data_IF_543211220740
#
_entry.id   IF_543211220740
#
_cell.length_a   1.000
_cell.length_b   1.000
_cell.length_c   1.000
_cell.angle_alpha   90.00
_cell.angle_beta   90.00
_cell.angle_gamma   90.00
#
_symmetry.space_group_name_H-M   'P 1'
#
loop_
_entity.id
_entity.type
_entity.pdbx_description
1 polymer ?
#
# COMPACT_ATOMS: atom_id res chain seq x y z
N UNK A 1 -7.20 -24.62 11.58
CA UNK A 1 -7.62 -24.18 12.61
C UNK A 1 -8.23 -23.01 11.98
N UNK A 2 -9.60 -22.22 12.70
CA UNK A 2 -10.16 -21.64 12.00
C UNK A 2 -10.36 -20.18 12.93
N UNK A 3 -10.74 -19.22 13.32
CA UNK A 3 -10.61 -17.88 13.52
C UNK A 3 -12.40 -18.02 13.74
N UNK A 4 -12.48 -17.55 15.51
CA UNK A 4 -13.30 -17.48 15.82
C UNK A 4 -14.72 -16.49 15.33
N UNK A 5 -13.87 -15.33 14.83
CA UNK A 5 -14.42 -14.68 14.10
C UNK A 5 -15.47 -14.92 12.57
N UNK A 6 -15.07 -16.12 11.97
CA UNK A 6 -14.87 -16.35 10.70
C UNK A 6 -16.34 -17.49 10.80
N UNK A 7 -16.01 -18.12 12.44
CA UNK A 7 -17.00 -19.06 12.56
C UNK A 7 -18.77 -18.58 12.64
N UNK A 8 -18.33 -16.85 13.29
CA UNK A 8 -19.23 -16.31 14.40
C UNK A 8 -20.57 -15.61 13.25
N UNK A 9 -19.49 -14.89 11.84
CA UNK A 9 -20.31 -14.35 10.92
C UNK A 9 -20.74 -15.68 9.80
N UNK A 10 -20.65 -16.92 9.65
CA UNK A 10 -20.97 -17.81 8.80
C UNK A 10 -21.31 -19.30 9.69
N UNK A 11 -22.06 -19.04 10.69
CA UNK A 11 -22.28 -20.59 11.52
C UNK A 11 -22.62 -21.76 10.64
N UNK A 12 -23.46 -21.54 10.16
CA UNK A 12 -23.96 -22.60 9.18
C UNK A 12 -22.88 -22.92 8.11
N UNK A 13 -22.26 -22.71 7.60
CA UNK A 13 -20.83 -23.42 7.07
C UNK A 13 -19.85 -24.43 7.80
N UNK A 14 -20.01 -24.72 8.87
CA UNK A 14 -19.32 -25.39 10.05
C UNK A 14 -20.77 -26.00 10.96
N UNK A 15 -21.83 -25.60 10.43
CA UNK A 15 -22.81 -27.13 10.74
C UNK A 15 -23.08 -26.22 12.43
N UNK A 16 -22.62 -25.02 12.64
CA UNK A 16 -23.28 -24.76 14.10
C UNK A 16 -24.61 -23.96 14.06
N UNK A 17 -24.91 -23.75 14.75
CA UNK A 17 -26.02 -22.69 15.16
C UNK A 17 -25.44 -20.92 15.68
N UNK A 18 -26.13 -20.13 16.09
CA UNK A 18 -25.85 -19.34 16.82
C UNK A 18 -25.89 -19.40 17.87
N UNK A 19 -27.18 -20.13 18.52
CA UNK A 19 -27.12 -20.38 20.16
C UNK A 19 -26.15 -21.35 20.49
N UNK A 20 -25.68 -22.42 19.69
CA UNK A 20 -24.71 -22.93 20.20
C UNK A 20 -23.42 -22.37 19.99
N UNK A 21 -22.67 -21.30 19.63
CA UNK A 21 -21.87 -20.41 19.49
C UNK A 21 -22.28 -19.60 20.62
N UNK A 22 -23.10 -18.86 21.10
CA UNK A 22 -23.12 -18.17 22.49
C UNK A 22 -23.50 -18.64 23.83
N UNK A 23 -22.87 -20.44 23.48
CA UNK A 23 -22.72 -21.52 24.57
C UNK A 23 -21.65 -21.96 25.33
N UNK A 24 -20.76 -21.27 23.93
CA UNK A 24 -19.22 -21.55 24.00
C UNK A 24 -18.58 -20.47 25.11
N UNK A 25 -18.09 -20.56 26.42
CA UNK A 25 -17.21 -19.84 27.07
C UNK A 25 -15.37 -19.96 26.82
N UNK A 26 -15.50 -18.83 26.00
CA UNK A 26 -14.10 -17.99 25.88
C UNK A 26 -13.07 -17.67 27.23
N UNK A 27 -11.97 -18.04 26.93
CA UNK A 27 -11.31 -17.38 28.00
C UNK A 27 -10.77 -16.14 27.81
N UNK A 28 -10.54 -15.11 28.47
CA UNK A 28 -10.66 -13.40 27.87
C UNK A 28 -9.54 -13.35 29.16
N UNK A 29 -8.83 -12.40 28.48
CA UNK A 29 -7.87 -11.56 29.69
C UNK A 29 -8.19 -10.13 29.08
N UNK A 30 -8.27 -9.18 30.08
CA UNK A 30 -8.65 -7.98 29.67
C UNK A 30 -7.53 -7.30 30.35
N UNK A 31 -6.72 -6.69 29.78
CA UNK A 31 -5.52 -5.58 29.96
C UNK A 31 -5.64 -4.51 30.06
N UNK A 32 -5.76 -3.89 30.90
CA UNK A 32 -6.32 -2.14 31.34
C UNK A 32 -4.96 -1.36 31.43
N UNK A 33 -5.07 0.12 31.17
CA UNK A 33 -3.81 0.93 31.33
C UNK A 33 -3.00 1.16 29.90
N UNK A 34 -3.15 0.13 29.22
CA UNK A 34 -2.58 -0.33 27.50
C UNK A 34 -2.72 1.36 26.83
N UNK A 35 -1.67 1.97 26.12
CA UNK A 35 -1.85 2.93 25.25
C UNK A 35 -2.30 1.82 24.17
N UNK A 36 -3.09 2.64 23.15
CA UNK A 36 -3.79 1.82 22.03
C UNK A 36 -2.42 1.43 21.06
N UNK A 37 -1.08 1.97 20.89
CA UNK A 37 -0.16 0.82 20.44
C UNK A 37 0.14 -0.37 20.61
N UNK A 38 0.01 -0.33 22.19
CA UNK A 38 0.37 -1.77 23.18
C UNK A 38 -0.76 -3.09 22.91
N UNK A 39 -1.82 -2.05 22.89
CA UNK A 39 -3.21 -3.06 22.78
C UNK A 39 -2.94 -3.51 20.97
N UNK A 40 -2.93 -3.03 20.08
CA UNK A 40 -2.47 -3.09 18.46
C UNK A 40 -1.27 -4.37 18.44
N UNK A 41 -0.28 -4.27 19.22
CA UNK A 41 0.85 -5.38 19.28
C UNK A 41 0.27 -6.49 19.94
N UNK A 42 0.22 -6.13 21.42
CA UNK A 42 -0.49 -7.65 21.88
C UNK A 42 -1.99 -8.52 20.65
N UNK A 43 -2.48 -7.72 20.11
CA UNK A 43 -3.80 -8.11 19.04
C UNK A 43 -2.89 -9.02 18.01
N UNK A 44 -1.91 -8.44 16.98
CA UNK A 44 -0.61 -9.31 16.16
C UNK A 44 -0.23 -10.45 16.69
N UNK A 45 0.57 -10.25 17.50
CA UNK A 45 1.75 -11.40 18.55
C UNK A 45 0.32 -12.52 18.66
N UNK A 46 -0.83 -12.18 19.52
CA UNK A 46 -1.52 -13.45 19.79
C UNK A 46 -2.46 -13.97 18.06
N UNK A 47 -2.43 -12.77 17.38
CA UNK A 47 -3.15 -13.50 16.25
C UNK A 47 -2.08 -14.09 15.13
N UNK A 48 -1.21 -13.65 15.01
CA UNK A 48 -0.24 -13.92 14.00
C UNK A 48 0.83 -15.28 14.31
N UNK A 49 1.09 -15.27 16.09
CA UNK A 49 1.68 -16.36 16.22
C UNK A 49 1.11 -17.47 17.12
N UNK A 50 -0.30 -16.96 17.32
CA UNK A 50 -1.49 -18.10 18.32
C UNK A 50 -2.04 -19.13 17.28
N UNK A 51 -3.18 -17.71 16.40
CA UNK A 51 -4.06 -18.40 15.37
C UNK A 51 -4.15 -17.12 14.27
N UNK A 52 -4.13 -18.01 13.10
CA UNK A 52 -3.97 -16.97 11.83
C UNK A 52 -4.86 -16.22 11.41
N UNK A 53 -4.97 -14.85 11.34
CA UNK A 53 -6.17 -13.95 10.81
C UNK A 53 -5.83 -13.54 9.63
N UNK A 54 -6.59 -12.56 9.05
CA UNK A 54 -6.08 -12.33 7.87
C UNK A 54 -5.13 -11.37 7.98
N UNK A 55 -4.26 -11.53 6.81
CA UNK A 55 -2.73 -10.57 7.10
C UNK A 55 -2.84 -9.64 6.99
N UNK A 56 -3.11 -8.30 6.35
CA UNK A 56 -3.42 -6.79 6.45
C UNK A 56 -4.36 -6.58 7.53
N UNK A 57 -4.88 -7.45 8.51
CA UNK A 57 -5.71 -7.07 9.35
C UNK A 57 -4.51 -7.53 10.59
N UNK A 58 -3.60 -8.64 10.28
CA UNK A 58 -1.83 -8.28 10.61
C UNK A 58 -1.55 -7.12 10.89
N UNK A 59 -1.26 -6.61 9.86
CA UNK A 59 0.02 -6.13 9.45
C UNK A 59 -0.48 -4.77 9.61
N UNK A 60 -1.89 -4.37 9.76
CA UNK A 60 -2.72 -2.71 10.37
C UNK A 60 -2.51 -3.12 11.63
N UNK A 61 -2.08 -4.25 12.57
CA UNK A 61 -2.07 -4.10 14.22
C UNK A 61 -0.52 -4.16 14.48
N UNK A 62 0.56 -4.43 13.46
CA UNK A 62 1.91 -4.51 13.68
C UNK A 62 2.15 -3.38 14.04
N UNK A 63 2.79 -3.22 15.24
CA UNK A 63 3.25 -1.23 15.92
C UNK A 63 4.92 -1.96 15.76
N UNK A 64 5.23 -2.86 15.52
CA UNK A 64 7.12 -2.86 15.35
C UNK A 64 7.93 -2.69 14.07
N UNK A 65 6.71 -2.73 13.39
CA UNK A 65 6.95 -3.21 11.65
C UNK A 65 7.64 -1.75 11.43
N UNK A 66 8.58 -1.35 11.00
CA UNK A 66 8.83 0.11 10.63
C UNK A 66 8.29 0.74 9.10
N UNK A 67 8.17 -0.14 8.26
CA UNK A 67 7.27 0.53 7.30
C UNK A 67 5.90 0.06 7.53
N UNK A 68 5.56 0.20 8.38
CA UNK A 68 3.98 0.06 8.71
C UNK A 68 3.50 1.20 9.75
N UNK A 69 4.46 1.27 10.24
CA UNK A 69 4.85 3.16 11.16
C UNK A 69 4.62 4.03 10.42
N UNK A 70 5.29 3.80 9.48
CA UNK A 70 5.89 5.25 8.82
C UNK A 70 4.60 5.19 7.55
N UNK A 71 3.70 3.94 7.23
CA UNK A 71 2.45 4.19 6.13
C UNK A 71 1.72 5.02 6.84
N UNK A 72 0.95 4.53 8.05
CA UNK A 72 0.02 4.93 9.32
C UNK A 72 0.63 6.66 9.62
N UNK A 73 1.80 7.49 10.18
CA UNK A 73 2.18 8.27 9.93
C UNK A 73 2.13 8.90 8.78
N UNK A 74 2.17 8.92 8.05
CA UNK A 74 2.21 9.38 6.47
C UNK A 74 0.81 9.26 6.11
N UNK A 75 -0.15 8.37 6.18
CA UNK A 75 -1.57 8.49 5.86
C UNK A 75 -2.66 9.60 6.80
N UNK A 76 -1.99 10.10 7.96
CA UNK A 76 -1.97 10.95 9.45
C UNK A 76 -1.61 12.06 9.15
N UNK A 77 -0.29 12.30 8.60
CA UNK A 77 0.11 13.33 8.59
C UNK A 77 -0.19 14.37 7.20
N UNK A 78 -0.91 13.80 6.48
CA UNK A 78 -0.84 14.11 4.63
C UNK A 78 -2.42 14.74 4.87
N UNK A 79 -2.14 16.13 4.54
CA UNK A 79 -3.61 16.45 4.37
C UNK A 79 -4.07 16.86 2.54
N UNK A 80 -5.18 16.31 2.60
CA UNK A 80 -5.61 16.39 1.26
C UNK A 80 -7.03 17.45 0.89
N UNK A 81 -6.82 17.58 0.03
CA UNK A 81 -8.24 18.24 -0.39
C UNK A 81 -9.50 17.88 -1.24
N UNK A 82 -10.49 17.67 -0.83
CA UNK A 82 -11.46 16.46 -1.16
C UNK A 82 -12.20 17.83 -2.54
N UNK A 83 -13.00 16.48 -3.05
CA UNK A 83 -13.87 17.33 -4.27
C UNK A 83 -14.46 18.57 -4.14
N UNK A 84 -14.79 18.72 -2.66
CA UNK A 84 -16.22 19.64 -2.28
C UNK A 84 -14.99 20.74 -1.62
N UNK A 85 -13.73 20.91 -1.92
CA UNK A 85 -12.56 21.93 -1.56
C UNK A 85 -12.51 21.68 0.18
N UNK A 86 -12.99 20.54 1.06
CA UNK A 86 -12.56 20.38 2.11
C UNK A 86 -10.97 19.80 2.56
N UNK A 87 -10.49 20.25 3.23
CA UNK A 87 -9.20 19.53 3.58
C UNK A 87 -9.11 18.53 5.18
N UNK A 88 -9.23 17.00 4.02
CA UNK A 88 -9.17 16.29 5.20
C UNK A 88 -8.06 15.37 5.26
N UNK A 89 -8.02 14.86 6.38
CA UNK A 89 -6.67 13.66 6.41
C UNK A 89 -6.43 12.34 5.52
N UNK A 90 -5.73 12.23 4.72
CA UNK A 90 -5.52 11.06 3.93
C UNK A 90 -5.83 9.75 4.25
N UNK A 91 -5.30 9.68 6.06
CA UNK A 91 -6.19 8.17 6.22
C UNK A 91 -7.34 8.09 6.21
N UNK A 92 -8.10 8.72 5.83
CA UNK A 92 -9.82 8.77 5.51
C UNK A 92 -10.01 8.16 4.50
N UNK A 93 -9.02 8.28 3.39
CA UNK A 93 -8.89 6.95 1.93
C UNK A 93 -8.34 5.88 2.42
N UNK A 94 -8.04 5.72 3.27
CA UNK A 94 -7.07 4.31 3.30
C UNK A 94 -7.56 3.65 4.29
N UNK A 95 -8.06 1.77 3.57
CA UNK A 95 -9.06 0.97 4.29
C UNK A 95 -7.57 0.06 4.75
N UNK A 96 -7.41 0.17 5.91
CA UNK A 96 -6.64 -0.68 6.84
C UNK A 96 -6.74 -2.38 7.44
N UNK A 97 -8.02 -2.43 6.92
CA UNK A 97 -8.63 -3.90 6.94
C UNK A 97 -8.77 -5.04 6.18
N UNK A 98 -9.36 -4.71 5.19
CA UNK A 98 -9.88 -5.74 4.27
C UNK A 98 -8.62 -5.89 3.32
N UNK A 99 -8.65 -6.65 2.62
CA UNK A 99 -7.69 -7.13 1.93
C UNK A 99 -7.60 -6.47 0.22
N UNK A 100 -9.09 -6.20 -0.48
CA UNK A 100 -9.29 -5.70 -1.64
C UNK A 100 -10.52 -4.41 -1.36
N UNK A 101 -10.80 -3.64 -2.05
CA UNK A 101 -11.56 -2.55 -2.25
C UNK A 101 -12.51 -2.90 -3.45
N UNK A 102 -13.64 -2.80 -2.64
CA UNK A 102 -14.67 -3.21 -3.59
C UNK A 102 -14.84 -1.70 -4.20
N UNK A 103 -15.86 -1.64 -5.35
CA UNK A 103 -15.95 -0.47 -6.13
C UNK A 103 -17.24 0.53 -5.20
N UNK A 104 -17.95 -0.09 -4.20
CA UNK A 104 -19.01 1.36 -3.53
C UNK A 104 -18.08 1.31 -2.20
N UNK A 105 -16.68 0.79 -1.81
CA UNK A 105 -15.93 0.83 -0.61
C UNK A 105 -15.08 2.74 -0.61
N UNK A 106 -15.75 3.54 0.20
CA UNK A 106 -15.29 4.80 0.31
C UNK A 106 -13.91 5.10 0.36
N UNK A 107 -12.94 4.50 0.73
CA UNK A 107 -11.52 4.14 0.71
C UNK A 107 -11.40 3.83 -0.85
N UNK A 108 -9.68 4.95 -1.22
CA UNK A 108 -9.06 4.74 -2.81
C UNK A 108 -7.80 3.64 -2.87
N UNK A 109 -7.35 3.21 -1.54
CA UNK A 109 -5.94 2.50 -1.52
C UNK A 109 -6.11 1.52 0.07
N UNK A 110 -5.65 0.70 0.62
CA UNK A 110 -5.78 -0.36 1.10
C UNK A 110 -4.36 -0.06 2.17
N UNK A 111 -4.38 0.23 3.18
CA UNK A 111 -3.32 0.24 4.16
C UNK A 111 -1.54 -0.88 3.31
N UNK A 112 -2.07 -1.93 3.10
CA UNK A 112 -1.06 -2.43 2.68
C UNK A 112 -0.71 -2.23 0.80
N UNK A 113 -1.38 -1.45 0.08
CA UNK A 113 -1.14 -0.74 -0.51
C UNK A 113 0.07 0.41 -0.54
N UNK A 114 -0.49 1.34 0.62
CA UNK A 114 0.37 2.55 0.91
C UNK A 114 1.67 2.04 1.73
N UNK A 115 1.60 0.77 2.41
CA UNK A 115 2.85 0.18 2.54
C UNK A 115 3.95 -0.24 1.78
N UNK A 116 2.92 -0.47 0.87
CA UNK A 116 4.01 -1.27 -0.51
C UNK A 116 4.68 -0.11 -0.92
N UNK A 117 4.02 1.02 -1.51
CA UNK A 117 4.47 2.30 -1.60
C UNK A 117 5.59 3.07 -1.05
N UNK A 118 5.49 2.79 0.85
CA UNK A 118 6.81 3.30 1.65
C UNK A 118 7.75 2.34 1.60
N UNK A 119 7.47 1.00 1.23
CA UNK A 119 8.95 0.03 1.09
C UNK A 119 9.53 0.04 0.04
N UNK A 120 8.85 0.31 -1.22
CA UNK A 120 9.74 0.19 -2.42
C UNK A 120 10.25 1.75 -2.61
N UNK A 121 9.58 3.02 -1.94
CA UNK A 121 10.30 4.01 -1.85
C UNK A 121 11.47 4.16 -0.60
N UNK A 122 11.91 3.15 -0.16
CA UNK A 122 12.91 3.19 1.32
C UNK A 122 13.98 2.22 0.43
N UNK A 123 13.20 1.25 -0.14
CA UNK A 123 14.18 0.31 -0.28
C UNK A 123 14.54 -0.12 -2.31
N UNK A 124 13.71 0.67 -2.73
CA UNK A 124 13.60 0.69 -4.11
C UNK A 124 13.34 -0.70 -4.96
N UNK A 125 13.58 -1.25 -5.70
CA UNK A 125 13.17 -1.74 -6.88
C UNK A 125 13.41 -3.78 -5.78
N UNK A 126 14.50 -3.75 -4.65
CA UNK A 126 14.33 -5.39 -3.64
C UNK A 126 13.26 -5.14 -3.15
N UNK A 127 12.69 -4.07 -2.62
CA UNK A 127 11.62 -3.61 -2.26
C UNK A 127 10.39 -4.31 -2.28
N UNK A 128 10.27 -4.57 -3.55
CA UNK A 128 8.82 -5.18 -4.14
C UNK A 128 8.96 -6.69 -3.51
N UNK A 129 10.00 -7.71 -3.55
CA UNK A 129 10.15 -8.78 -2.71
C UNK A 129 9.28 -8.33 -1.12
N UNK A 130 10.07 -7.63 -0.78
CA UNK A 130 9.53 -7.55 0.50
C UNK A 130 8.44 -6.90 1.16
N UNK A 131 7.63 -6.20 0.57
CA UNK A 131 6.46 -5.32 0.59
C UNK A 131 5.80 -5.55 1.27
N UNK A 132 5.43 -7.30 1.36
CA UNK A 132 4.68 -7.81 2.69
C UNK A 132 5.40 -8.45 3.90
N UNK A 133 6.69 -8.81 3.85
CA UNK A 133 7.72 -8.47 4.74
C UNK A 133 7.61 -7.76 5.89
N UNK A 134 8.45 -8.48 7.28
CA UNK A 134 8.31 -7.48 8.34
C UNK A 134 10.02 -6.79 7.83
N UNK A 135 9.89 -5.43 8.07
CA UNK A 135 10.84 -4.62 8.23
C UNK A 135 11.16 -3.71 9.23
N UNK A 136 12.43 -3.98 9.49
CA UNK A 136 12.99 -3.91 11.17
C UNK A 136 13.74 -2.53 10.48
N UNK A 137 14.67 -1.71 11.79
CA UNK A 137 15.43 -1.19 12.03
C UNK A 137 17.04 -2.08 10.85
N UNK A 138 16.98 -3.27 11.14
CA UNK A 138 18.30 -3.61 10.19
C UNK A 138 18.00 -3.87 8.67
N UNK A 139 16.35 -3.35 8.23
CA UNK A 139 16.05 -3.36 7.14
C UNK A 139 16.61 -1.88 6.58
N UNK A 140 17.01 -0.51 7.15
CA UNK A 140 16.94 0.34 7.03
C UNK A 140 18.19 0.61 5.83
N UNK A 141 18.59 1.55 5.05
CA UNK A 141 19.36 1.56 4.05
C UNK A 141 20.84 1.93 4.37
N UNK A 142 21.89 1.38 4.34
CA UNK A 142 23.26 1.39 4.71
C UNK A 142 23.69 2.92 4.51
N UNK A 143 24.47 4.08 5.74
CA UNK A 143 24.47 4.92 6.46
C UNK A 143 23.29 6.12 6.68
N UNK A 144 22.27 5.56 6.81
CA UNK A 144 21.13 6.18 7.23
C UNK A 144 20.64 5.77 8.74
N UNK A 145 19.87 6.45 9.35
CA UNK A 145 18.84 6.38 10.25
C UNK A 145 17.24 6.21 10.16
N UNK A 146 16.79 5.51 11.18
CA UNK A 146 15.29 5.35 10.81
C UNK A 146 14.41 7.08 11.02
N UNK A 147 15.30 8.27 11.57
CA UNK A 147 14.60 9.35 11.49
C UNK A 147 15.06 10.33 10.53
N UNK A 148 16.00 9.94 9.38
CA UNK A 148 16.84 10.34 8.37
C UNK A 148 15.56 9.63 7.22
N UNK A 149 15.19 8.12 7.52
CA UNK A 149 14.33 7.67 6.29
C UNK A 149 12.81 8.57 6.55
N UNK A 150 12.91 7.73 7.69
CA UNK A 150 11.44 8.75 8.29
C UNK A 150 11.18 10.17 7.46
N UNK A 151 11.57 11.13 8.16
CA UNK A 151 11.88 12.55 7.40
C UNK A 151 11.84 12.34 5.75
N UNK A 152 12.83 11.72 5.02
CA UNK A 152 12.86 11.97 3.70
C UNK A 152 12.02 10.77 2.52
N UNK A 153 11.01 10.13 3.03
CA UNK A 153 9.91 9.36 2.49
C UNK A 153 8.74 9.78 2.66
N UNK A 154 8.78 10.64 4.38
CA UNK A 154 7.38 11.07 4.86
C UNK A 154 7.46 12.08 3.73
N UNK A 155 8.23 13.41 3.23
CA UNK A 155 8.57 14.61 2.39
C UNK A 155 8.20 13.96 0.91
N UNK A 156 9.17 13.43 0.05
CA UNK A 156 8.50 12.80 -0.87
C UNK A 156 7.30 12.18 -1.16
N UNK A 157 6.54 11.51 -0.38
CA UNK A 157 5.44 10.37 -0.06
C UNK A 157 4.02 11.96 0.33
N UNK A 158 4.48 12.76 0.73
CA UNK A 158 3.26 13.89 0.64
C UNK A 158 3.10 14.78 0.25
N UNK A 159 4.53 15.39 -0.55
CA UNK A 159 4.26 16.23 -1.82
C UNK A 159 3.74 15.15 -3.15
N UNK A 160 3.92 13.67 -3.06
CA UNK A 160 3.10 13.32 -3.96
C UNK A 160 1.62 12.75 -4.08
N UNK A 161 1.27 12.38 -2.67
CA UNK A 161 0.09 12.37 -2.11
C UNK A 161 -0.88 13.82 -2.39
N UNK A 162 -0.69 14.92 -1.95
CA UNK A 162 -1.10 16.18 -2.09
C UNK A 162 -0.96 16.32 -3.49
N UNK A 163 -0.05 16.54 -4.13
CA UNK A 163 0.11 16.99 -5.82
C UNK A 163 -1.00 16.22 -6.61
N UNK A 164 -0.73 14.93 -6.59
CA UNK A 164 -1.53 13.62 -7.29
C UNK A 164 -2.88 13.63 -6.58
N UNK A 165 -3.83 13.48 -5.43
CA UNK A 165 -4.23 13.65 -5.03
C UNK A 165 -5.78 13.46 -6.53
N UNK A 166 -5.62 14.30 -6.84
CA UNK A 166 -7.01 14.01 -7.85
C UNK A 166 -6.83 12.44 -8.41
N UNK A 167 -5.50 12.23 -8.71
CA UNK A 167 -5.50 10.61 -9.43
C UNK A 167 -6.05 9.83 -8.43
N UNK A 168 -6.01 9.63 -7.56
CA UNK A 168 -6.78 9.00 -6.16
C UNK A 168 -8.14 9.43 -6.29
N UNK A 169 -8.89 10.45 -6.51
CA UNK A 169 -10.45 10.72 -5.80
C UNK A 169 -10.81 9.99 -7.21
N UNK A 170 -10.14 10.02 -8.24
CA UNK A 170 -10.55 9.73 -9.51
C UNK A 170 -10.58 8.28 -9.74
N UNK A 171 -9.95 7.83 -8.93
CA UNK A 171 -9.91 6.35 -8.63
C UNK A 171 -9.26 5.49 -10.02
N UNK A 172 -8.63 6.70 -10.38
CA UNK A 172 -7.49 6.05 -11.77
C UNK A 172 -6.45 4.79 -11.68
N UNK A 173 -5.93 4.75 -12.55
CA UNK A 173 -4.53 2.77 -12.56
C UNK A 173 -3.97 3.31 -10.87
N UNK A 174 -3.35 4.73 -10.68
CA UNK A 174 -2.65 4.77 -9.65
C UNK A 174 -2.90 4.40 -7.86
N UNK A 175 -4.21 3.82 -7.78
CA UNK A 175 -4.88 3.31 -6.63
C UNK A 175 -4.40 1.39 -6.63
N UNK A 176 -3.88 1.29 -7.67
CA UNK A 176 -3.50 -0.45 -7.26
C UNK A 176 -2.45 -0.55 -7.16
N UNK A 177 -2.43 -1.76 -6.48
CA UNK A 177 -0.75 -2.29 -5.74
C UNK A 177 0.00 -2.13 -6.23
N UNK A 178 0.08 -2.99 -7.80
CA UNK A 178 1.41 -2.77 -8.44
C UNK A 178 1.95 -1.22 -9.19
N UNK A 179 1.36 -0.36 -9.44
CA UNK A 179 1.22 0.77 -9.28
C UNK A 179 2.08 1.51 -8.56
N UNK A 180 1.12 1.65 -7.18
CA UNK A 180 1.72 2.06 -5.82
C UNK A 180 3.21 1.34 -5.35
N UNK A 181 3.50 0.20 -6.10
CA UNK A 181 5.04 -0.35 -5.81
C UNK A 181 5.95 0.17 -6.67
N UNK A 182 5.29 0.38 -7.79
CA UNK A 182 6.46 0.74 -9.18
C UNK A 182 6.62 1.76 -8.92
N UNK A 183 5.70 3.39 -8.30
CA UNK A 183 5.64 4.43 -7.77
C UNK A 183 6.91 4.26 -7.20
N UNK A 184 6.69 3.67 -5.89
CA UNK A 184 7.64 3.76 -4.65
C UNK A 184 9.40 3.45 -5.23
N UNK A 185 9.22 2.38 -6.17
CA UNK A 185 10.58 2.23 -7.23
C UNK A 185 11.41 3.42 -7.55
N UNK A 186 10.33 4.18 -8.35
CA UNK A 186 10.77 5.38 -9.07
C UNK A 186 10.99 6.81 -8.01
N UNK A 187 10.35 6.56 -6.96
CA UNK A 187 10.69 7.48 -5.84
C UNK A 187 11.97 7.00 -5.28
N UNK A 188 12.25 6.02 -4.82
CA UNK A 188 13.51 5.39 -4.74
C UNK A 188 14.90 6.28 -5.06
N UNK A 189 14.38 6.33 -6.30
CA UNK A 189 15.42 7.12 -7.11
C UNK A 189 15.51 8.62 -7.07
N UNK A 190 14.68 9.15 -6.34
CA UNK A 190 14.77 10.56 -5.17
C UNK A 190 15.57 10.90 -4.01
N UNK A 191 15.80 9.61 -3.38
CA UNK A 191 16.39 9.30 -2.44
C UNK A 191 17.61 9.78 -2.02
N UNK A 192 18.21 10.08 -0.58
CA UNK A 192 19.72 10.40 -0.47
C UNK A 192 20.86 9.36 -0.91
N UNK A 193 19.79 8.03 -0.08
CA UNK A 193 20.99 6.77 -0.20
C UNK A 193 20.32 6.17 -1.39
N UNK A 194 20.18 6.43 -2.50
CA UNK A 194 19.88 5.67 -3.90
C UNK A 194 20.88 5.33 -4.32
N UNK A 195 21.83 4.61 -4.94
CA UNK A 195 23.07 3.95 -5.40
C UNK A 195 22.92 4.22 -7.22
N UNK A 196 21.39 4.57 -7.61
CA UNK A 196 21.31 4.65 -8.72
C UNK A 196 22.02 6.23 -9.40
N UNK A 197 23.22 5.88 -10.47
CA UNK A 197 24.18 6.95 -11.14
C UNK A 197 23.21 8.07 -11.87
N UNK A 198 21.85 7.93 -12.13
CA UNK A 198 21.27 8.98 -12.17
C UNK A 198 20.07 9.27 -11.10
N UNK A 199 20.65 9.89 -9.97
CA UNK A 199 19.65 10.31 -9.09
C UNK A 199 18.78 11.03 -9.82
N UNK A 200 17.72 11.10 -9.21
CA UNK A 200 16.49 12.33 -9.93
C UNK A 200 16.01 12.87 -9.01
N UNK A 201 16.20 14.52 -9.19
CA UNK A 201 15.15 15.17 -8.54
C UNK A 201 13.83 15.24 -8.38
N UNK A 202 13.16 15.64 -7.14
CA UNK A 202 11.66 15.52 -7.15
C UNK A 202 11.54 16.57 -8.21
N UNK A 203 11.43 17.61 -8.83
CA UNK A 203 11.59 18.33 -10.05
C UNK A 203 10.97 17.18 -11.64
N UNK A 204 11.91 16.30 -11.16
CA UNK A 204 12.49 15.33 -12.83
C UNK A 204 11.17 14.37 -13.05
N UNK A 205 11.37 13.88 -11.29
CA UNK A 205 10.01 13.18 -10.93
C UNK A 205 9.00 13.42 -11.21
N UNK A 206 8.71 14.48 -11.00
CA UNK A 206 6.55 15.46 -11.30
C UNK A 206 6.96 15.31 -13.01
N UNK A 207 8.38 15.85 -13.76
CA UNK A 207 7.94 15.88 -15.20
C UNK A 207 7.74 14.50 -15.74
N UNK A 208 8.23 13.38 -14.96
CA UNK A 208 7.75 11.94 -15.46
C UNK A 208 6.46 11.55 -15.43
N UNK A 209 5.67 12.01 -13.61
CA UNK A 209 4.27 11.44 -13.35
C UNK A 209 3.79 12.01 -14.35
N UNK A 210 4.00 13.49 -14.75
CA UNK A 210 2.84 14.56 -15.25
C UNK A 210 2.88 13.98 -16.46
N UNK A 211 3.28 13.23 -17.59
CA UNK A 211 3.45 12.69 -18.76
C UNK A 211 2.30 11.34 -18.90
N UNK A 212 2.50 10.65 -17.84
CA UNK A 212 1.86 9.47 -17.71
C UNK A 212 0.64 9.17 -17.95
N UNK A 213 -0.36 8.29 -18.59
CA UNK A 213 -1.51 8.47 -18.46
C UNK A 213 -2.19 7.28 -17.70
N UNK A 214 -2.75 8.29 -16.50
CA UNK A 214 -3.38 7.19 -15.44
C UNK A 214 -4.59 6.47 -15.61
N UNK A 215 -5.30 6.72 -16.82
CA UNK A 215 -6.55 6.10 -16.83
C UNK A 215 -6.98 4.45 -17.25
N UNK A 216 -7.49 3.87 -16.41
CA UNK A 216 -7.46 2.23 -16.45
C UNK A 216 -7.84 1.77 -17.76
N UNK A 217 -6.91 1.94 -18.62
CA UNK A 217 -7.14 1.65 -19.76
C UNK A 217 -5.85 0.25 -20.37
N UNK A 218 -6.78 -0.91 -20.80
CA UNK A 218 -5.76 -1.69 -21.74
C UNK A 218 -4.73 -0.98 -22.48
N UNK A 219 -5.01 0.14 -23.68
CA UNK A 219 -4.10 0.74 -24.12
C UNK A 219 -2.95 1.42 -23.23
N UNK A 220 -3.00 1.50 -22.13
CA UNK A 220 -2.18 2.39 -21.55
C UNK A 220 -1.48 0.98 -20.51
N UNK A 221 -1.73 0.46 -19.97
CA UNK A 221 -1.65 -0.49 -18.49
C UNK A 221 -1.53 -2.15 -19.08
N UNK A 222 -1.73 -3.03 -20.07
CA UNK A 222 -2.06 -4.12 -20.93
C UNK A 222 -0.33 -4.57 -20.65
N UNK A 223 -0.06 -6.06 -19.84
CA UNK A 223 0.96 -5.90 -20.12
C UNK A 223 2.42 -5.52 -19.09
N UNK A 224 2.02 -4.42 -18.76
CA UNK A 224 2.94 -3.61 -17.84
C UNK A 224 1.96 -3.88 -16.42
N UNK A 225 1.15 -3.55 -16.22
CA UNK A 225 0.58 -3.38 -14.50
C UNK A 225 -0.89 -4.13 -14.51
N UNK A 226 -1.22 -4.61 -15.29
CA UNK A 226 -2.85 -5.68 -15.61
C UNK A 226 -2.76 -6.53 -16.95
N UNK A 227 -3.41 -7.47 -16.93
CA UNK A 227 -3.94 -8.20 -18.76
C UNK A 227 -5.72 -7.28 -19.28
N UNK A 228 -5.39 -7.18 -20.06
CA UNK A 228 -6.72 -6.84 -21.17
C UNK A 228 -7.73 -7.60 -20.56
N UNK A 229 -9.13 -7.48 -20.90
CA UNK A 229 -10.22 -8.55 -20.40
C UNK A 229 -10.67 -8.56 -21.44
N UNK A 230 -11.33 -10.01 -21.99
CA UNK A 230 -12.02 -10.31 -22.93
C UNK A 230 -12.79 -9.42 -23.63
N UNK A 231 -13.58 -8.83 -22.57
CA UNK A 231 -14.72 -7.14 -23.00
C UNK A 231 -14.00 -6.18 -23.30
N UNK A 232 -12.67 -6.09 -23.81
CA UNK A 232 -12.60 -5.11 -23.87
C UNK A 232 -12.14 -4.07 -22.38
N UNK A 233 -11.80 -4.76 -21.24
CA UNK A 233 -11.33 -3.59 -20.31
C UNK A 233 -9.81 -4.12 -19.64
N UNK A 234 -9.56 -3.68 -18.52
CA UNK A 234 -8.46 -4.33 -18.11
C UNK A 234 -8.67 -4.71 -16.71
N UNK A 235 -7.74 -6.03 -16.19
CA UNK A 235 -7.78 -6.24 -14.89
C UNK A 235 -6.29 -5.99 -13.96
N UNK A 236 -6.86 -5.32 -12.90
CA UNK A 236 -5.64 -5.26 -12.28
C UNK A 236 -5.49 -6.50 -10.90
N UNK A 237 -5.40 -7.72 -11.41
CA UNK A 237 -5.52 -9.19 -10.63
C UNK A 237 -4.06 -9.12 -9.69
N UNK A 238 -3.15 -8.46 -10.93
CA UNK A 238 -1.99 -9.00 -10.57
C UNK A 238 -1.33 -8.07 -9.17
N UNK A 239 -0.57 -8.89 -8.36
CA UNK A 239 0.00 -8.62 -7.08
C UNK A 239 1.41 -7.41 -7.38
N UNK A 240 1.77 -6.91 -6.23
CA UNK A 240 3.12 -5.97 -6.47
C UNK A 240 4.29 -6.95 -7.00
N UNK A 241 4.40 -7.87 -6.65
CA UNK A 241 5.33 -9.37 -7.20
C UNK A 241 5.47 -9.26 -8.36
N UNK A 242 3.90 -9.11 -9.14
CA UNK A 242 3.99 -9.92 -10.39
C UNK A 242 4.85 -8.45 -11.75
N UNK A 243 3.51 -7.72 -11.00
CA UNK A 243 3.72 -6.15 -11.74
C UNK A 243 4.92 -5.04 -11.55
N UNK A 244 5.28 -5.27 -10.31
CA UNK A 244 5.43 -3.56 -9.86
C UNK A 244 6.96 -3.03 -10.46
N UNK A 245 7.66 -4.09 -10.63
CA UNK A 245 9.10 -3.65 -11.65
C UNK A 245 8.94 -3.45 -13.11
N UNK A 246 7.92 -4.44 -13.55
CA UNK A 246 7.23 -3.61 -15.34
C UNK A 246 6.93 -2.17 -14.93
N UNK A 247 5.97 -2.08 -13.87
CA UNK A 247 5.56 -0.74 -13.97
C UNK A 247 6.53 0.41 -13.30
N UNK A 248 7.47 0.40 -12.55
CA UNK A 248 8.78 1.01 -12.61
C UNK A 248 9.59 1.36 -13.80
N UNK A 249 10.01 0.22 -14.17
CA UNK A 249 10.52 0.48 -15.89
C UNK A 249 9.82 1.20 -16.26
N UNK A 250 8.45 1.12 -16.19
CA UNK A 250 7.67 2.30 -17.86
C UNK A 250 7.69 3.77 -17.42
N UNK A 251 7.76 4.03 -15.88
CA UNK A 251 7.69 5.22 -15.39
C UNK A 251 8.81 5.90 -15.46
N UNK A 252 10.46 4.96 -15.07
CA UNK A 252 11.53 5.64 -15.24
C UNK A 252 12.56 5.34 -16.80
N UNK A 253 11.84 4.87 -17.57
CA UNK A 253 12.68 4.72 -18.37
C UNK A 253 11.54 5.20 -19.97
N UNK A 254 11.33 6.70 -20.51
CA UNK A 254 9.88 6.86 -21.01
C UNK A 254 10.46 6.19 -22.76
N UNK A 255 11.61 5.90 -23.15
CA UNK A 255 11.99 5.81 -24.16
C UNK A 255 12.08 4.42 -24.79
N UNK A 256 11.64 3.41 -23.51
CA UNK A 256 11.28 1.84 -23.97
C UNK A 256 9.86 1.62 -24.13
N UNK A 257 9.52 0.91 -25.04
CA UNK A 257 8.43 0.82 -25.50
C UNK A 257 7.34 0.56 -24.22
N UNK A 258 7.47 -0.07 -23.23
CA UNK A 258 6.26 0.17 -22.10
C UNK A 258 6.23 1.59 -21.63
N UNK A 259 7.57 2.38 -21.72
CA UNK A 259 7.43 4.02 -21.02
C UNK A 259 6.81 5.08 -22.09
N UNK A 260 6.91 4.85 -23.56
CA UNK A 260 5.89 5.45 -24.57
C UNK A 260 4.54 5.06 -24.52
N UNK A 261 4.00 3.85 -24.59
CA UNK A 261 3.00 3.23 -23.93
C UNK A 261 1.95 3.86 -22.98
N UNK A 262 2.29 3.92 -22.19
CA UNK A 262 1.71 4.58 -20.79
C UNK A 262 1.88 6.45 -20.91
N UNK A 263 2.06 6.69 -21.96
CA UNK A 263 2.38 8.43 -22.04
C UNK A 263 1.30 8.19 -23.32
N UNK A 264 0.73 7.29 -24.19
CA UNK A 264 0.00 7.63 -25.50
C UNK A 264 0.94 7.97 -26.60
N UNK A 265 2.58 7.00 -26.80
CA UNK A 265 3.24 7.40 -27.64
C UNK A 265 3.61 6.41 -28.30
N UNK A 266 3.93 6.49 -29.54
CA UNK A 266 4.48 5.47 -30.34
C UNK A 266 5.33 4.95 -30.32
#
# INVERSE_FOLDING_TARGET
MTAWHEIAENPDDYRLTAAQLRAVRIPFELYWDLQISEARQVFFDRNVLGVTVAKNLAMSMDQRDFATQLAHDIASSVIVTNGDGTKVPFSTFVQATKRQLSAGDPELLTLSGLRALVVTTMLGRPGIALSSAAITEDDIPEGTTADTVRAEVTDILSWFLETYFPLFAARTAVTTPALLAGLGVAFNRAMPWSTDADRLTSYRLGQLLDTVQWDREAAYWDGIAGKATATGGISFAGGVKDSGGRVADAILFPDTENGRKIRSQA
#
